data_IF_866073147249
#
_entry.id   IF_866073147249
#
_cell.length_a   1.000
_cell.length_b   1.000
_cell.length_c   1.000
_cell.angle_alpha   90.00
_cell.angle_beta   90.00
_cell.angle_gamma   90.00
#
_symmetry.space_group_name_H-M   'P 1'
#
loop_
_entity.id
_entity.type
_entity.pdbx_description
1 polymer ?
#
# COMPACT_ATOMS: atom_id res chain seq x y z
N UNK A 1 2.34 1.77 10.11
CA UNK A 1 2.19 0.59 10.88
C UNK A 1 2.87 -0.69 10.51
N UNK A 2 2.73 -1.61 11.15
CA UNK A 2 3.72 -2.93 10.80
C UNK A 2 2.98 -4.48 10.63
N UNK A 3 3.91 -5.11 10.10
CA UNK A 3 2.92 -6.76 9.83
C UNK A 3 3.66 -7.74 11.22
N UNK A 4 3.14 -9.02 11.16
CA UNK A 4 3.35 -10.07 11.79
C UNK A 4 5.21 -9.98 12.13
N UNK A 5 5.53 -10.46 10.66
CA UNK A 5 6.99 -10.55 10.19
C UNK A 5 7.86 -9.03 9.95
N UNK A 6 7.41 -8.27 10.38
CA UNK A 6 7.95 -6.68 10.92
C UNK A 6 8.16 -5.46 9.28
N UNK A 7 7.40 -6.15 8.02
CA UNK A 7 7.16 -5.17 7.22
C UNK A 7 6.09 -3.74 7.53
N UNK A 8 7.21 -2.64 7.21
CA UNK A 8 6.85 -1.53 8.06
C UNK A 8 5.69 -0.95 6.87
N UNK A 9 4.80 -0.34 7.04
CA UNK A 9 3.86 0.25 5.94
C UNK A 9 3.61 1.78 6.73
N UNK A 10 2.79 2.47 5.74
CA UNK A 10 2.00 3.88 6.12
C UNK A 10 0.66 3.93 5.04
N UNK A 11 -0.51 4.70 5.31
CA UNK A 11 -1.64 4.51 4.69
C UNK A 11 -1.63 5.89 4.34
N UNK A 12 -1.77 6.20 3.35
CA UNK A 12 -2.41 7.87 2.40
C UNK A 12 -3.77 7.69 1.99
N UNK A 13 -4.20 8.86 1.44
CA UNK A 13 -5.43 8.69 0.63
C UNK A 13 -5.27 9.83 -0.97
N UNK A 14 -4.30 9.61 -1.15
CA UNK A 14 -3.71 10.48 -2.23
C UNK A 14 -3.13 9.61 -2.86
N UNK A 15 -3.02 9.79 -4.46
CA UNK A 15 -2.39 9.22 -5.42
C UNK A 15 -0.58 9.83 -5.68
N UNK A 16 0.12 9.76 -5.24
CA UNK A 16 1.48 10.61 -5.94
C UNK A 16 1.66 10.95 -7.35
N UNK A 17 1.53 11.75 -7.83
CA UNK A 17 1.76 12.16 -8.88
C UNK A 17 3.30 12.13 -9.57
N UNK A 18 4.32 11.54 -8.41
CA UNK A 18 5.43 11.60 -9.07
C UNK A 18 5.72 9.66 -9.33
N UNK A 19 4.62 8.91 -8.91
CA UNK A 19 4.49 7.60 -9.54
C UNK A 19 4.60 7.06 -10.09
N UNK A 20 5.36 5.76 -10.50
CA UNK A 20 5.04 5.34 -11.86
C UNK A 20 3.73 4.69 -12.40
N UNK A 21 3.71 4.79 -13.71
CA UNK A 21 2.49 4.60 -13.96
C UNK A 21 1.92 3.12 -13.74
N UNK A 22 2.71 2.25 -12.80
CA UNK A 22 2.34 0.87 -12.87
C UNK A 22 2.05 1.43 -10.73
N UNK A 23 3.31 1.68 -10.08
CA UNK A 23 2.48 2.33 -8.77
C UNK A 23 1.34 2.90 -9.10
N UNK A 24 0.83 4.15 -9.57
CA UNK A 24 -0.17 4.70 -9.92
C UNK A 24 -1.97 3.98 -9.77
N UNK A 25 -1.14 2.69 -10.76
CA UNK A 25 -2.12 1.58 -10.93
C UNK A 25 -2.67 1.13 -9.94
N UNK A 26 -1.71 -0.04 -9.32
CA UNK A 26 -1.65 -0.18 -7.40
C UNK A 26 -2.50 0.58 -6.63
N UNK A 27 -2.15 1.74 -6.83
CA UNK A 27 -2.94 3.01 -5.71
C UNK A 27 -4.37 2.92 -6.00
N UNK A 28 -4.72 3.22 -7.32
CA UNK A 28 -6.03 2.93 -7.59
C UNK A 28 -6.36 1.92 -7.11
N UNK A 29 -5.95 0.70 -7.13
CA UNK A 29 -6.71 -0.97 -6.60
C UNK A 29 -6.70 -0.86 -5.44
N UNK A 30 -5.91 0.26 -4.39
CA UNK A 30 -5.89 0.08 -2.86
C UNK A 30 -7.30 1.00 -2.43
N UNK A 31 -6.99 2.35 -3.42
CA UNK A 31 -8.07 3.18 -3.20
C UNK A 31 -9.99 2.36 -3.29
N UNK A 32 -9.68 2.05 -4.35
CA UNK A 32 -11.54 1.02 -4.57
C UNK A 32 -11.23 0.27 -3.57
N UNK A 33 -10.45 -0.96 -3.26
CA UNK A 33 -10.52 -2.33 -2.31
C UNK A 33 -10.76 -1.75 -0.50
N UNK A 34 -9.72 -0.65 -0.15
CA UNK A 34 -9.51 -0.15 1.36
C UNK A 34 -9.87 1.22 1.41
N UNK A 35 -10.47 2.23 0.49
CA UNK A 35 -10.38 3.61 0.71
C UNK A 35 -8.75 3.97 1.08
N UNK A 36 -7.65 3.42 1.18
CA UNK A 36 -6.36 4.54 1.32
C UNK A 36 -5.60 3.30 0.49
N UNK A 37 -4.48 4.03 0.30
CA UNK A 37 -3.14 3.75 -0.47
C UNK A 37 -2.49 2.90 0.60
N UNK A 38 -1.64 1.85 0.54
CA UNK A 38 -0.89 1.08 1.30
C UNK A 38 0.07 1.08 0.91
N UNK A 39 1.59 2.22 1.65
CA UNK A 39 2.79 2.75 1.31
C UNK A 39 4.07 1.76 1.91
N UNK A 40 4.70 1.07 1.44
CA UNK A 40 5.73 0.53 2.02
C UNK A 40 6.42 1.79 2.40
N UNK A 41 7.12 1.67 4.01
CA UNK A 41 7.97 2.52 4.09
C UNK A 41 9.19 2.91 3.60
N UNK A 42 10.09 1.79 3.57
CA UNK A 42 11.28 1.67 3.02
C UNK A 42 11.46 2.12 2.05
N UNK A 43 10.45 1.44 0.53
CA UNK A 43 10.66 2.41 -0.79
C UNK A 43 9.99 3.13 -1.43
N UNK A 44 8.50 3.54 -0.41
CA UNK A 44 7.74 5.00 -0.72
C UNK A 44 6.88 4.50 -1.88
N UNK A 45 6.40 3.19 -1.77
CA UNK A 45 5.83 2.91 -3.12
C UNK A 45 4.50 2.03 -2.47
N UNK A 46 3.30 2.14 -3.18
CA UNK A 46 2.36 1.33 -3.10
C UNK A 46 2.71 -0.51 -3.06
N UNK A 47 2.12 -0.88 -1.91
CA UNK A 47 2.49 -2.42 -1.72
C UNK A 47 2.00 -3.31 -2.47
N UNK A 48 2.10 -4.08 -3.65
CA UNK A 48 1.72 -4.85 -4.59
C UNK A 48 1.40 -6.31 -4.30
N UNK A 49 2.52 -6.81 -3.28
CA UNK A 49 2.61 -8.19 -3.11
C UNK A 49 1.38 -8.53 -2.24
N UNK A 50 0.32 -9.69 -2.94
CA UNK A 50 -0.42 -10.35 -2.24
C UNK A 50 -0.49 -10.69 -0.74
N UNK A 51 0.73 -11.48 -0.62
CA UNK A 51 0.95 -11.94 0.64
C UNK A 51 1.16 -11.10 2.04
N UNK A 52 1.39 -9.88 1.44
CA UNK A 52 1.75 -8.66 2.45
C UNK A 52 0.63 -7.76 2.68
N UNK A 53 -0.28 -7.57 1.34
CA UNK A 53 -1.26 -7.14 1.89
C UNK A 53 -2.96 -7.92 2.42
N UNK A 54 -2.79 -9.66 2.34
CA UNK A 54 -3.57 -10.34 2.88
C UNK A 54 -3.20 -10.35 4.58
N UNK A 55 -2.27 -9.79 5.09
CA UNK A 55 -2.08 -9.50 6.62
C UNK A 55 -2.68 -7.66 6.79
N UNK A 56 -1.90 -7.27 5.74
CA UNK A 56 -2.33 -5.83 5.67
C UNK A 56 -3.77 -5.20 5.99
N UNK A 57 -4.87 -6.12 5.28
CA UNK A 57 -6.23 -6.05 5.35
C UNK A 57 -6.75 -6.52 6.52
N UNK A 58 -6.28 -7.49 7.50
CA UNK A 58 -6.55 -7.65 8.85
C UNK A 58 -6.34 -6.84 9.49
N UNK A 59 -5.11 -6.36 9.31
CA UNK A 59 -4.88 -4.73 10.68
C UNK A 59 -5.80 -3.57 10.31
N UNK A 60 -5.86 -3.42 8.84
CA UNK A 60 -6.52 -2.26 8.45
C UNK A 60 -8.55 -2.64 9.19
#
# INVERSE_FOLDING_TARGET
MKTSYGLEFDTVTEINPEWSGYDKTIAGCHLANARVVIVDTEYGQPIDNEHDLEEIYRIL
#
